data_IF_033936845120
#
_entry.id   IF_033936845120
#
_cell.length_a   1.000
_cell.length_b   1.000
_cell.length_c   1.000
_cell.angle_alpha   90.00
_cell.angle_beta   90.00
_cell.angle_gamma   90.00
#
_symmetry.space_group_name_H-M   'P 1'
#
loop_
_entity.id
_entity.type
_entity.pdbx_description
1 polymer ?
#
# COMPACT_ATOMS: atom_id res chain seq x y z
N UNK A 1 -19.25 4.59 -31.65
CA UNK A 1 -18.08 3.65 -31.24
C UNK A 1 -17.15 3.61 -31.83
N UNK A 2 -15.71 4.45 -30.61
CA UNK A 2 -14.90 4.39 -30.62
C UNK A 2 -14.43 3.84 -29.56
N UNK A 3 -13.46 2.83 -29.75
CA UNK A 3 -12.94 1.87 -28.50
C UNK A 3 -11.88 2.08 -28.14
N UNK A 4 -11.93 2.52 -27.26
CA UNK A 4 -10.20 3.34 -26.35
C UNK A 4 -9.39 2.25 -26.23
N UNK A 5 -8.57 1.92 -26.95
CA UNK A 5 -7.55 0.86 -26.79
C UNK A 5 -6.43 2.17 -25.83
N UNK A 6 -6.51 1.95 -24.35
CA UNK A 6 -5.05 2.13 -24.04
C UNK A 6 -4.65 2.03 -22.85
N UNK A 7 -5.14 1.11 -22.61
CA UNK A 7 -4.75 -0.19 -21.10
C UNK A 7 -3.21 -0.54 -21.41
N UNK A 8 -2.83 -0.42 -23.60
CA UNK A 8 -1.39 -1.44 -23.65
C UNK A 8 -0.14 -0.49 -23.29
N UNK A 9 -0.57 1.36 -23.27
CA UNK A 9 0.87 2.17 -22.71
C UNK A 9 1.30 2.07 -21.38
N UNK A 10 0.73 1.95 -20.78
CA UNK A 10 1.19 2.05 -19.39
C UNK A 10 1.66 1.11 -18.32
N UNK A 11 1.30 0.05 -19.04
CA UNK A 11 1.64 -1.55 -18.46
C UNK A 11 3.12 -1.39 -18.95
N UNK A 12 3.58 -0.76 -19.73
CA UNK A 12 4.80 -1.58 -20.48
C UNK A 12 5.93 -0.65 -19.94
N UNK A 13 5.37 0.56 -18.77
CA UNK A 13 6.78 1.38 -18.31
C UNK A 13 6.85 0.86 -16.70
N UNK A 14 6.00 0.18 -16.47
CA UNK A 14 6.44 -0.36 -14.82
C UNK A 14 6.90 -1.69 -14.82
N UNK A 15 6.93 -1.94 -15.90
CA UNK A 15 7.78 -3.67 -15.80
C UNK A 15 8.76 -3.49 -16.38
N UNK A 16 9.82 -2.65 -16.30
CA UNK A 16 11.14 -2.61 -17.01
C UNK A 16 12.09 -2.15 -16.03
N UNK A 17 11.47 -1.88 -14.51
CA UNK A 17 12.35 -1.53 -13.43
C UNK A 17 12.81 -2.59 -12.48
N UNK A 18 12.06 -3.72 -12.90
CA UNK A 18 12.07 -4.85 -11.80
C UNK A 18 13.05 -6.33 -12.30
N UNK A 19 13.34 -6.16 -13.71
CA UNK A 19 14.28 -7.00 -14.33
C UNK A 19 15.63 -6.62 -14.51
N UNK A 20 16.91 -6.81 -13.48
CA UNK A 20 18.03 -6.98 -14.06
C UNK A 20 18.71 -7.22 -12.83
N UNK A 21 19.23 -8.05 -13.31
CA UNK A 21 20.25 -8.94 -12.73
C UNK A 21 19.78 -11.18 -12.54
N UNK A 22 19.54 -11.26 -12.95
CA UNK A 22 20.23 -13.03 -13.45
C UNK A 22 21.80 -12.96 -14.27
N UNK A 23 22.55 -12.82 -13.73
CA UNK A 23 23.81 -13.80 -14.80
C UNK A 23 24.07 -14.94 -13.64
N UNK A 24 23.90 -15.94 -15.18
CA UNK A 24 24.46 -17.09 -14.96
C UNK A 24 25.70 -17.56 -14.67
N UNK A 25 26.68 -17.95 -13.93
CA UNK A 25 28.03 -18.60 -14.15
C UNK A 25 28.02 -20.09 -13.72
N UNK A 26 28.25 -20.35 -14.43
CA UNK A 26 28.48 -21.96 -14.20
C UNK A 26 29.78 -22.45 -14.20
N UNK A 27 29.81 -22.69 -13.03
CA UNK A 27 31.26 -24.09 -12.80
C UNK A 27 30.84 -25.39 -11.67
N UNK A 28 31.05 -26.27 -12.28
CA UNK A 28 30.86 -27.86 -11.65
C UNK A 28 31.91 -27.81 -10.53
N UNK A 29 30.83 -28.27 -8.80
CA UNK A 29 31.73 -30.01 -8.65
C UNK A 29 31.26 -30.06 -7.13
N UNK A 30 30.64 -30.73 -7.21
CA UNK A 30 30.51 -32.24 -5.72
C UNK A 30 29.43 -32.22 -4.91
N UNK A 31 28.60 -32.35 -5.10
CA UNK A 31 28.06 -33.37 -4.14
C UNK A 31 28.25 -32.86 -2.12
N UNK A 32 27.39 -32.25 -1.81
CA UNK A 32 27.09 -32.32 -0.61
C UNK A 32 25.72 -31.78 -0.11
N UNK A 33 24.39 -32.53 0.02
CA UNK A 33 23.62 -32.06 -0.15
C UNK A 33 23.04 -31.26 1.40
N UNK A 34 23.82 -29.96 0.90
CA UNK A 34 23.25 -28.61 2.02
C UNK A 34 21.62 -27.95 0.83
N UNK A 35 20.48 -28.38 1.40
CA UNK A 35 19.14 -28.24 0.87
C UNK A 35 19.26 -26.95 0.86
N UNK A 36 19.82 -25.70 -0.51
CA UNK A 36 19.87 -24.56 -0.27
C UNK A 36 18.26 -23.78 -0.26
N UNK A 37 18.11 -23.76 1.57
CA UNK A 37 17.00 -23.28 2.13
C UNK A 37 16.90 -21.73 1.53
N UNK A 38 16.12 -21.84 0.32
CA UNK A 38 16.02 -20.45 -0.35
C UNK A 38 15.56 -19.67 0.39
N UNK A 39 16.31 -18.31 0.39
CA UNK A 39 15.45 -17.03 1.42
C UNK A 39 13.97 -16.81 1.19
N UNK A 40 13.13 -16.62 2.02
CA UNK A 40 12.00 -16.53 1.75
C UNK A 40 12.08 -14.55 1.13
N UNK A 41 11.59 -14.09 -0.23
CA UNK A 41 11.26 -13.32 -0.33
C UNK A 41 9.86 -12.92 -1.28
N UNK A 42 9.67 -11.41 -1.18
CA UNK A 42 8.24 -11.09 -1.63
C UNK A 42 8.11 -10.82 -3.43
N UNK A 43 7.54 -11.32 -4.28
CA UNK A 43 6.81 -11.00 -5.54
C UNK A 43 6.10 -9.64 -5.05
N UNK A 44 6.11 -8.60 -5.46
CA UNK A 44 5.09 -7.89 -5.88
C UNK A 44 4.80 -6.95 -7.00
N UNK A 45 4.10 -6.56 -7.04
CA UNK A 45 3.01 -5.27 -8.04
C UNK A 45 2.09 -4.69 -7.52
N UNK A 46 2.19 -3.24 -8.29
CA UNK A 46 1.47 -2.18 -7.70
C UNK A 46 0.55 -2.13 -9.18
N UNK A 47 -0.75 -1.43 -8.84
CA UNK A 47 -2.32 -1.08 -9.00
C UNK A 47 -2.51 0.00 -8.91
N UNK A 48 -3.99 1.12 -9.70
CA UNK A 48 -4.12 1.71 -8.67
C UNK A 48 -4.78 2.97 -10.01
N UNK A 49 -5.66 4.15 -9.04
CA UNK A 49 -6.15 5.08 -10.28
C UNK A 49 -6.12 6.12 -9.28
N UNK A 50 -5.80 7.40 -9.82
CA UNK A 50 -6.47 8.62 -8.84
C UNK A 50 -8.11 8.70 -9.07
N UNK A 51 -8.44 9.02 -8.04
CA UNK A 51 -9.85 9.13 -7.93
C UNK A 51 -10.75 10.40 -9.23
N UNK A 52 -9.58 11.33 -9.38
CA UNK A 52 -9.76 12.22 -10.82
C UNK A 52 -9.16 11.73 -11.97
N UNK A 53 -9.49 11.40 -13.07
CA UNK A 53 -9.29 10.88 -14.20
C UNK A 53 -9.55 12.16 -15.09
N UNK A 54 -8.58 12.90 -15.36
CA UNK A 54 -8.80 14.11 -16.35
C UNK A 54 -7.55 13.83 -17.72
N UNK A 55 -7.62 14.03 -18.71
CA UNK A 55 -7.16 14.42 -19.78
C UNK A 55 -5.63 15.12 -19.50
N UNK A 56 -5.54 15.58 -18.01
CA UNK A 56 -4.22 16.31 -18.16
C UNK A 56 -3.28 15.75 -16.95
N UNK A 57 -4.31 14.82 -15.96
CA UNK A 57 -3.96 14.15 -14.94
C UNK A 57 -2.36 13.43 -15.06
N UNK A 58 -1.38 13.95 -15.09
CA UNK A 58 0.15 13.39 -14.46
C UNK A 58 0.46 12.13 -13.49
N UNK A 59 0.55 11.24 -14.16
CA UNK A 59 0.88 10.07 -13.32
C UNK A 59 2.50 10.38 -12.92
N UNK A 60 2.43 10.70 -11.84
CA UNK A 60 4.04 10.33 -10.75
C UNK A 60 4.15 8.94 -10.59
N UNK A 61 5.94 8.96 -10.57
CA UNK A 61 6.19 7.63 -9.80
C UNK A 61 5.75 7.33 -8.69
N UNK A 62 5.29 6.62 -8.32
CA UNK A 62 5.15 6.09 -6.70
C UNK A 62 3.45 6.53 -6.28
N UNK A 63 2.58 7.16 -7.20
CA UNK A 63 1.51 8.29 -6.46
C UNK A 63 0.71 7.28 -7.50
N UNK A 64 -0.39 7.54 -6.67
CA UNK A 64 -2.17 7.74 -7.53
C UNK A 64 -3.17 8.56 -7.02
N UNK A 65 -2.99 9.63 -7.42
CA UNK A 65 -3.77 10.77 -7.18
C UNK A 65 -2.37 11.42 -5.55
N UNK A 66 -3.76 11.75 -4.40
CA UNK A 66 -2.93 11.68 -3.46
C UNK A 66 -2.43 10.61 -2.44
N UNK A 67 -3.01 9.47 -3.00
CA UNK A 67 -2.13 8.65 -2.60
C UNK A 67 -0.71 8.16 -2.76
N UNK A 68 0.31 7.50 -2.40
CA UNK A 68 1.62 6.98 -2.80
C UNK A 68 2.01 5.81 -1.87
N UNK A 69 3.16 5.46 -2.87
CA UNK A 69 3.09 3.92 -2.38
C UNK A 69 5.10 3.76 -3.04
N UNK A 70 5.43 2.77 -1.90
CA UNK A 70 6.96 2.20 -2.62
C UNK A 70 6.96 0.66 -2.13
N UNK A 71 7.70 -0.17 -2.35
CA UNK A 71 8.63 -0.96 -2.54
C UNK A 71 10.11 -0.95 -3.11
N UNK A 72 11.05 -1.48 -1.76
CA UNK A 72 11.95 -1.91 -1.55
C UNK A 72 12.58 -3.33 -0.84
N UNK A 73 13.79 -3.34 -1.98
CA UNK A 73 14.07 -4.92 -1.43
C UNK A 73 15.82 -4.42 -0.64
N UNK A 74 15.79 -4.39 0.23
CA UNK A 74 17.23 -5.41 0.92
C UNK A 74 18.07 -6.79 0.76
N UNK A 75 19.12 -6.87 1.19
CA UNK A 75 19.58 -8.32 1.50
C UNK A 75 19.10 -9.08 2.49
N UNK A 76 18.64 -8.14 3.53
CA UNK A 76 18.02 -8.73 4.86
C UNK A 76 16.22 -8.65 4.63
N UNK A 77 15.28 -8.02 4.03
CA UNK A 77 13.86 -7.64 3.87
C UNK A 77 13.75 -7.40 2.70
N UNK A 78 12.43 -7.17 2.53
CA UNK A 78 11.56 -6.58 1.86
C UNK A 78 10.57 -6.01 2.43
N UNK A 79 10.50 -4.74 1.84
CA UNK A 79 9.80 -3.42 2.37
C UNK A 79 8.90 -2.67 1.35
N UNK A 80 7.37 -2.97 1.73
CA UNK A 80 6.37 -2.12 0.98
C UNK A 80 5.57 -1.17 2.08
N UNK A 81 5.07 -0.34 0.96
CA UNK A 81 4.33 0.94 2.08
C UNK A 81 3.47 1.49 0.78
N UNK A 82 2.31 1.74 1.66
CA UNK A 82 1.25 2.79 1.12
C UNK A 82 1.01 3.78 2.45
N UNK A 83 0.50 4.93 1.85
CA UNK A 83 0.17 5.78 2.40
C UNK A 83 -1.01 6.83 1.70
N UNK A 84 -1.90 7.24 2.03
CA UNK A 84 -3.12 8.12 1.76
C UNK A 84 -3.05 9.06 2.03
N UNK A 85 -3.02 10.26 1.07
CA UNK A 85 -3.09 11.89 1.30
C UNK A 85 -4.57 12.55 1.66
N UNK A 86 -4.78 13.14 2.72
CA UNK A 86 -5.98 13.77 3.25
C UNK A 86 -6.66 15.04 2.56
N UNK A 87 -7.41 14.71 1.56
CA UNK A 87 -7.52 15.68 0.49
C UNK A 87 -7.93 16.99 0.95
N UNK A 88 -8.98 16.96 2.27
CA UNK A 88 -9.18 18.17 3.00
C UNK A 88 -8.52 19.60 3.26
N UNK A 89 -7.40 19.40 2.73
CA UNK A 89 -6.41 20.90 2.40
C UNK A 89 -6.21 21.58 1.02
N UNK A 90 -6.88 21.02 0.17
CA UNK A 90 -6.70 20.97 -1.16
C UNK A 90 -7.67 23.04 -1.21
N UNK A 91 -8.50 23.01 -0.89
CA UNK A 91 -9.04 24.14 -0.49
C UNK A 91 -8.05 25.24 -0.06
N UNK A 92 -6.96 24.97 0.55
CA UNK A 92 -6.05 26.08 0.82
C UNK A 92 -4.65 26.16 0.40
N UNK A 93 -4.98 25.36 -0.98
CA UNK A 93 -3.75 25.50 -1.64
C UNK A 93 -2.78 24.50 -1.49
N UNK A 94 -3.08 23.21 -0.34
CA UNK A 94 -1.88 22.62 0.04
C UNK A 94 -2.33 20.99 -0.89
N UNK A 95 -1.20 20.50 -1.72
CA UNK A 95 -1.58 19.02 -2.26
C UNK A 95 -1.18 18.08 -0.91
N UNK A 96 -1.88 17.23 -1.25
CA UNK A 96 -1.73 16.30 -0.16
C UNK A 96 -1.24 15.23 -0.71
N UNK A 97 -1.24 14.76 -1.79
CA UNK A 97 -0.31 13.99 -2.49
C UNK A 97 1.35 14.15 -2.07
N UNK A 98 1.81 14.71 -1.85
CA UNK A 98 3.32 16.03 -1.58
C UNK A 98 3.72 15.23 -0.13
N UNK A 99 2.54 15.08 0.80
CA UNK A 99 2.92 14.84 1.82
C UNK A 99 2.74 13.45 2.34
N UNK A 100 2.04 13.00 1.78
CA UNK A 100 2.07 10.81 1.68
C UNK A 100 3.08 10.51 0.72
N UNK A 101 3.74 11.29 -0.07
CA UNK A 101 4.27 11.15 -1.17
C UNK A 101 6.46 11.24 -0.33
N UNK A 102 5.87 12.28 0.03
CA UNK A 102 7.64 12.26 0.96
C UNK A 102 7.38 11.36 1.77
N UNK A 103 6.49 11.17 2.94
CA UNK A 103 6.63 9.72 3.39
C UNK A 103 6.97 8.23 2.90
N UNK A 104 6.50 8.60 2.12
CA UNK A 104 7.15 6.80 1.52
C UNK A 104 8.24 7.06 0.57
N UNK A 105 8.90 7.86 -0.21
CA UNK A 105 9.86 8.28 -0.83
C UNK A 105 11.12 8.01 0.51
N UNK A 106 10.74 8.88 1.55
CA UNK A 106 11.90 8.66 2.69
C UNK A 106 12.05 7.05 2.88
N UNK A 107 10.73 6.52 3.37
CA UNK A 107 11.04 5.66 3.85
C UNK A 107 11.86 4.45 2.62
N UNK A 108 11.72 4.72 1.27
CA UNK A 108 12.33 4.09 0.41
C UNK A 108 13.78 4.26 0.02
N UNK A 109 13.89 5.90 0.48
CA UNK A 109 15.54 5.92 0.22
C UNK A 109 16.01 5.70 1.88
N UNK A 110 15.59 5.39 2.77
CA UNK A 110 15.75 4.60 4.22
C UNK A 110 16.30 3.16 4.41
N UNK A 111 15.43 3.02 3.91
CA UNK A 111 15.67 1.38 3.72
C UNK A 111 17.04 1.26 2.81
N UNK A 112 17.12 1.52 1.38
CA UNK A 112 17.87 1.44 0.40
C UNK A 112 19.22 1.69 0.77
N UNK A 113 19.23 3.05 1.31
CA UNK A 113 20.42 3.51 1.94
C UNK A 113 21.38 2.95 3.12
N UNK A 114 20.74 1.79 3.73
CA UNK A 114 21.10 1.37 4.39
C UNK A 114 21.31 1.47 5.96
N UNK A 115 20.06 2.35 6.17
CA UNK A 115 19.34 3.35 7.63
C UNK A 115 18.35 2.12 7.91
N UNK A 116 18.54 1.36 7.58
CA UNK A 116 16.84 0.74 7.92
C UNK A 116 17.48 -0.58 9.14
N UNK A 117 16.62 -0.50 10.29
CA UNK A 117 17.41 -1.50 11.04
C UNK A 117 16.08 -2.54 11.54
N UNK A 118 15.17 -2.69 10.37
CA UNK A 118 14.03 -4.04 10.29
C UNK A 118 12.96 -3.71 10.80
N UNK A 119 12.86 -2.75 11.67
CA UNK A 119 11.47 -2.20 12.23
C UNK A 119 10.28 -1.18 11.82
N UNK A 120 8.99 -1.39 11.04
CA UNK A 120 8.38 -1.08 10.38
C UNK A 120 7.62 0.56 10.72
N UNK A 121 7.72 0.39 12.39
CA UNK A 121 6.85 1.54 13.03
C UNK A 121 8.50 2.49 13.33
N UNK A 122 9.29 2.00 13.52
CA UNK A 122 10.94 2.97 13.44
C UNK A 122 11.14 3.53 12.67
N UNK A 123 10.51 3.08 10.89
CA UNK A 123 11.00 3.62 9.57
C UNK A 123 9.56 4.82 9.47
N UNK A 124 8.29 4.48 10.26
CA UNK A 124 7.37 5.40 9.69
C UNK A 124 8.04 6.49 10.49
N UNK A 125 8.83 6.50 11.60
CA UNK A 125 8.68 7.42 12.88
C UNK A 125 9.65 8.51 12.36
N UNK A 126 10.73 7.89 11.79
CA UNK A 126 12.02 8.37 11.04
C UNK A 126 11.50 9.35 10.05
N UNK A 127 10.86 9.11 8.99
CA UNK A 127 10.43 9.30 7.93
C UNK A 127 9.34 10.58 7.86
N UNK A 128 8.63 9.95 8.75
CA UNK A 128 8.24 12.05 9.66
C UNK A 128 8.81 12.74 10.24
N UNK A 129 10.30 11.95 11.28
CA UNK A 129 10.46 12.98 12.08
C UNK A 129 11.34 14.06 10.62
N UNK A 130 11.72 13.52 9.53
CA UNK A 130 12.45 13.69 8.42
C UNK A 130 11.44 15.21 7.48
N UNK A 131 10.08 14.72 7.79
CA UNK A 131 9.52 15.36 7.00
C UNK A 131 9.63 17.16 7.67
N UNK A 132 9.04 16.29 9.13
CA UNK A 132 9.40 18.19 10.19
C UNK A 132 10.57 19.02 10.24
N UNK A 133 11.53 18.33 9.81
CA UNK A 133 12.99 18.97 9.87
C UNK A 133 13.13 19.47 8.80
N UNK A 134 12.31 18.97 7.44
CA UNK A 134 12.56 19.96 6.08
C UNK A 134 12.70 21.04 5.89
N UNK A 135 13.76 21.85 5.40
CA UNK A 135 13.58 23.06 5.43
C UNK A 135 12.44 23.80 4.32
N UNK A 136 11.99 23.15 3.86
CA UNK A 136 10.62 23.41 2.96
C UNK A 136 9.98 22.63 3.67
N UNK A 137 8.52 23.20 4.32
CA UNK A 137 7.52 22.71 4.64
C UNK A 137 6.83 21.60 3.86
N UNK A 138 6.78 20.13 4.03
CA UNK A 138 5.65 19.37 3.22
C UNK A 138 4.53 19.69 3.66
N UNK A 139 3.53 20.41 4.07
CA UNK A 139 2.10 20.70 4.30
C UNK A 139 1.31 19.79 3.65
N UNK A 140 0.49 19.15 5.40
CA UNK A 140 -0.43 17.91 4.58
C UNK A 140 -0.67 17.29 5.66
N UNK A 141 -1.44 15.86 5.01
CA UNK A 141 -2.01 14.86 6.52
C UNK A 141 -2.24 13.86 5.52
N UNK A 142 -1.91 12.73 6.61
CA UNK A 142 -1.60 11.22 5.71
C UNK A 142 -1.81 9.76 6.71
N UNK A 143 -2.22 8.74 6.12
CA UNK A 143 -2.34 7.68 6.57
C UNK A 143 -0.73 7.31 6.42
N UNK A 144 -0.45 6.03 6.66
CA UNK A 144 0.02 4.95 6.37
C UNK A 144 0.45 3.60 6.83
N UNK A 145 0.57 2.58 5.92
CA UNK A 145 0.69 0.72 6.03
C UNK A 145 1.75 0.76 6.11
N UNK A 146 2.67 0.05 6.56
CA UNK A 146 4.48 -0.51 6.26
C UNK A 146 4.55 -1.75 6.64
N UNK A 147 4.75 -2.61 5.74
CA UNK A 147 5.34 -4.10 6.25
C UNK A 147 6.45 -4.62 5.84
N UNK A 148 6.84 -5.27 6.05
CA UNK A 148 8.44 -5.93 6.36
C UNK A 148 8.24 -6.98 5.97
N UNK A 149 9.14 -7.58 5.63
CA UNK A 149 9.58 -9.16 5.38
C UNK A 149 10.85 -9.31 5.95
N UNK A 150 10.63 -10.14 6.95
CA UNK A 150 12.34 -10.48 7.96
C UNK A 150 13.00 -11.55 6.94
N UNK A 151 13.73 -11.89 5.95
CA UNK A 151 14.18 -13.08 5.43
C UNK A 151 14.81 -14.10 6.36
N UNK A 152 15.80 -13.49 7.14
CA UNK A 152 15.98 -14.71 8.34
C UNK A 152 15.33 -15.10 9.12
N UNK A 153 14.04 -15.19 9.10
CA UNK A 153 13.22 -15.23 10.28
C UNK A 153 11.91 -15.91 9.62
N UNK A 154 11.34 -15.86 7.92
CA UNK A 154 10.10 -15.56 7.44
C UNK A 154 8.89 -15.13 8.14
N UNK A 155 9.07 -13.62 8.95
CA UNK A 155 8.68 -13.21 9.55
C UNK A 155 8.09 -11.73 8.87
N UNK A 156 6.56 -11.36 8.81
CA UNK A 156 6.34 -10.05 8.36
C UNK A 156 5.54 -9.47 9.40
N UNK A 157 6.88 -8.21 9.85
CA UNK A 157 6.49 -7.42 10.88
C UNK A 157 5.57 -5.61 10.26
N UNK A 158 4.70 -5.28 10.86
CA UNK A 158 4.15 -3.84 10.68
C UNK A 158 3.97 -3.24 11.61
N UNK A 159 3.87 -1.95 10.48
CA UNK A 159 3.03 -0.94 11.35
C UNK A 159 2.00 -0.15 10.51
N UNK A 160 1.05 0.10 11.16
CA UNK A 160 -0.04 0.50 10.39
C UNK A 160 -0.79 2.10 10.84
N UNK A 161 -1.24 3.23 10.66
CA UNK A 161 -1.51 4.57 11.50
C UNK A 161 -2.63 4.74 10.39
N UNK A 162 -4.32 4.46 10.64
CA UNK A 162 -5.13 5.14 10.04
C UNK A 162 -5.80 3.98 9.63
N UNK A 163 -6.73 3.74 8.61
CA UNK A 163 -7.41 3.22 7.27
C UNK A 163 -6.51 2.86 6.25
N UNK A 164 -6.00 3.28 5.96
CA UNK A 164 -5.03 2.05 5.42
C UNK A 164 -4.50 1.07 5.69
N UNK A 165 -4.03 0.02 4.97
CA UNK A 165 -4.10 -1.34 5.75
C UNK A 165 -3.22 -2.51 5.09
N UNK A 166 -3.26 -3.66 5.22
CA UNK A 166 -3.61 -4.99 4.82
C UNK A 166 -3.93 -5.72 5.30
N UNK A 167 -4.05 -7.14 4.06
CA UNK A 167 -4.39 -8.49 4.64
C UNK A 167 -3.46 -9.48 4.23
N UNK A 168 -3.03 -10.65 5.05
CA UNK A 168 -2.42 -11.63 4.77
C UNK A 168 -3.51 -13.02 4.05
N UNK A 169 -3.62 -13.74 3.46
CA UNK A 169 -4.59 -14.72 2.78
C UNK A 169 -3.76 -15.81 2.60
N UNK A 170 -3.68 -17.06 3.52
CA UNK A 170 -3.38 -18.11 3.36
C UNK A 170 -4.57 -19.23 2.71
N UNK A 171 -4.67 -19.81 1.90
CA UNK A 171 -5.22 -21.23 1.59
C UNK A 171 -6.75 -20.47 1.41
N UNK A 172 -7.09 -19.38 0.68
CA UNK A 172 -8.41 -18.58 0.46
C UNK A 172 -8.41 -18.20 1.92
N UNK A 173 -8.02 -18.13 2.91
CA UNK A 173 -8.62 -17.51 4.23
C UNK A 173 -8.11 -16.08 4.89
N UNK A 174 -8.25 -15.17 5.46
CA UNK A 174 -7.23 -14.37 5.87
C UNK A 174 -7.04 -14.93 7.37
N UNK A 175 -5.93 -14.61 7.46
CA UNK A 175 -4.76 -15.36 8.13
C UNK A 175 -4.14 -14.16 9.52
N UNK A 176 -4.19 -12.80 8.66
CA UNK A 176 -4.06 -11.61 9.79
C UNK A 176 -3.80 -10.41 8.79
N UNK A 177 -4.31 -9.46 9.39
CA UNK A 177 -4.53 -8.39 8.65
C UNK A 177 -4.47 -6.99 9.92
N UNK A 178 -4.74 -5.68 9.20
CA UNK A 178 -4.71 -4.74 10.23
C UNK A 178 -5.77 -4.01 10.93
N UNK A 179 -5.66 -3.51 12.21
CA UNK A 179 -6.48 -3.10 12.39
C UNK A 179 -6.72 -1.56 12.06
N UNK A 180 -8.38 -0.89 11.76
CA UNK A 180 -8.54 0.81 11.63
C UNK A 180 -8.36 0.80 12.41
N UNK A 181 -7.60 2.31 12.52
CA UNK A 181 -7.18 3.16 13.68
C UNK A 181 -8.12 4.49 12.94
N UNK A 182 -9.52 4.73 14.01
CA UNK A 182 -10.24 6.05 13.65
C UNK A 182 -10.35 6.64 14.96
N UNK A 183 -10.21 7.83 14.98
CA UNK A 183 -10.51 8.72 16.78
C UNK A 183 -12.59 8.46 16.23
N UNK A 184 -12.90 8.55 15.61
CA UNK A 184 -14.72 8.59 14.84
C UNK A 184 -14.66 7.92 13.37
N UNK A 185 -16.02 7.26 12.98
CA UNK A 185 -16.81 7.38 12.31
C UNK A 185 -15.85 8.41 10.91
N UNK A 186 -15.19 7.60 9.75
CA UNK A 186 -14.61 8.61 8.49
C UNK A 186 -13.42 9.59 9.15
N UNK A 187 -12.91 9.25 10.24
CA UNK A 187 -11.72 10.25 10.89
C UNK A 187 -10.98 9.51 11.17
N UNK A 188 -9.96 9.16 10.32
CA UNK A 188 -8.55 7.86 10.76
C UNK A 188 -7.83 8.46 11.55
N UNK A 189 -6.86 7.72 11.99
CA UNK A 189 -5.65 8.41 12.81
C UNK A 189 -4.48 8.53 11.50
N UNK A 190 -4.20 9.93 12.26
CA UNK A 190 -2.81 10.44 10.92
C UNK A 190 -1.97 11.36 11.32
N UNK A 191 -0.98 11.08 10.67
CA UNK A 191 0.23 12.02 10.61
C UNK A 191 -0.04 13.27 9.98
N UNK A 192 0.47 14.32 10.62
CA UNK A 192 0.26 15.62 10.41
C UNK A 192 0.87 16.76 9.75
N UNK A 193 1.18 17.60 9.36
CA UNK A 193 1.74 18.81 9.42
C UNK A 193 1.10 19.85 8.80
N UNK A 194 -0.16 20.51 9.64
CA UNK A 194 -0.93 21.63 9.21
C UNK A 194 -0.14 22.42 9.19
N UNK A 195 -0.85 23.95 8.49
CA UNK A 195 -0.25 24.86 8.25
C UNK A 195 -0.59 25.89 9.93
N UNK A 196 0.52 26.72 9.94
CA UNK A 196 0.70 27.42 11.39
C UNK A 196 -0.60 27.94 12.23
N UNK A 197 -1.71 28.49 10.77
CA UNK A 197 -2.92 28.78 11.68
C UNK A 197 -4.07 27.55 11.73
N UNK A 198 -3.82 26.94 11.36
CA UNK A 198 -4.33 25.47 11.56
C UNK A 198 -4.30 24.43 12.43
N UNK A 199 -2.96 24.80 13.39
CA UNK A 199 -2.16 23.97 13.92
C UNK A 199 -3.23 22.87 15.35
N UNK A 200 -4.19 24.37 16.04
CA UNK A 200 -4.83 24.05 16.96
C UNK A 200 -6.29 23.27 16.64
N UNK A 201 -6.93 23.11 15.35
CA UNK A 201 -7.91 22.39 14.70
C UNK A 201 -7.97 20.94 14.13
N UNK A 202 -6.79 20.82 14.02
CA UNK A 202 -6.51 19.16 13.58
C UNK A 202 -5.85 18.47 14.24
N UNK A 203 -6.47 17.28 13.56
CA UNK A 203 -6.34 15.73 14.72
C UNK A 203 -4.58 15.38 14.13
N UNK A 204 -3.87 15.30 15.06
CA UNK A 204 -2.70 14.99 14.17
C UNK A 204 -2.33 14.25 15.76
N UNK A 205 -1.65 12.15 15.00
CA UNK A 205 -1.08 11.62 15.80
C UNK A 205 0.61 11.15 15.44
N UNK A 206 1.03 10.56 16.23
CA UNK A 206 2.56 10.80 16.18
C UNK A 206 2.65 8.81 15.88
N UNK A 207 3.74 9.09 15.18
CA UNK A 207 4.01 7.52 14.23
C UNK A 207 4.08 6.31 15.62
N UNK A 208 4.69 6.53 16.82
CA UNK A 208 4.37 5.91 17.85
C UNK A 208 3.54 5.38 18.39
N UNK A 209 1.66 6.00 17.39
CA UNK A 209 0.69 5.55 17.70
C UNK A 209 0.60 4.31 16.83
N UNK A 210 1.06 4.16 15.77
CA UNK A 210 0.83 3.08 14.90
C UNK A 210 0.63 1.77 15.45
N UNK A 211 -0.34 0.95 15.34
CA UNK A 211 -0.54 -0.17 15.13
C UNK A 211 0.52 -1.57 14.74
N UNK A 212 1.54 -1.90 15.59
CA UNK A 212 2.17 -2.59 15.17
C UNK A 212 2.16 -4.48 15.35
N UNK A 213 2.63 -5.07 14.71
CA UNK A 213 2.55 -6.48 14.81
C UNK A 213 3.10 -7.42 14.09
N UNK A 214 3.22 -8.37 14.27
CA UNK A 214 4.64 -9.63 13.65
C UNK A 214 3.26 -10.74 13.55
N UNK A 215 3.77 -11.27 12.14
CA UNK A 215 3.05 -12.85 11.64
C UNK A 215 4.13 -13.43 10.94
N UNK A 216 4.17 -15.11 11.52
CA UNK A 216 4.93 -15.65 10.56
C UNK A 216 4.37 -16.14 8.75
N UNK A 217 5.06 -15.88 8.23
CA UNK A 217 4.63 -16.55 6.58
C UNK A 217 4.83 -17.14 6.00
N UNK A 218 4.19 -18.35 5.25
CA UNK A 218 4.36 -19.69 4.70
C UNK A 218 4.51 -19.29 2.75
N UNK A 219 5.17 -20.13 2.37
CA UNK A 219 4.97 -20.09 0.70
C UNK A 219 3.71 -20.09 0.54
N UNK A 220 3.85 -19.18 -0.58
CA UNK A 220 2.25 -18.94 -0.83
C UNK A 220 1.21 -17.84 -0.18
N UNK A 221 1.43 -17.65 0.44
CA UNK A 221 1.06 -16.45 1.50
C UNK A 221 0.43 -14.94 0.28
N UNK A 222 -0.50 -14.43 0.16
CA UNK A 222 -0.66 -13.38 -0.23
C UNK A 222 -0.62 -12.24 0.63
N UNK A 223 -0.47 -11.11 0.42
CA UNK A 223 -0.51 -9.87 1.19
C UNK A 223 -0.93 -9.06 0.57
N UNK A 224 -1.88 -8.08 -0.06
CA UNK A 224 -2.53 -6.83 0.27
C UNK A 224 -2.25 -5.91 0.78
N UNK A 225 -1.63 -4.78 0.46
CA UNK A 225 -1.36 -3.32 0.89
C UNK A 225 -2.71 -2.86 -0.02
N UNK A 226 -3.13 -1.78 0.64
CA UNK A 226 -4.06 -1.02 -0.11
C UNK A 226 -4.57 0.43 1.05
N UNK A 227 -4.78 1.19 0.20
CA UNK A 227 -5.22 2.72 0.87
C UNK A 227 -7.16 2.25 1.26
N UNK A 228 -7.87 2.72 1.81
CA UNK A 228 -9.27 2.89 1.79
C UNK A 228 -9.94 3.35 0.87
N UNK A 229 -9.45 3.77 -0.27
CA UNK A 229 -10.34 3.20 -1.38
C UNK A 229 -10.38 1.98 -2.20
N UNK A 230 -9.79 0.51 -1.75
CA UNK A 230 -10.18 -0.41 -1.62
C UNK A 230 -10.86 -1.24 -0.44
N UNK A 231 -10.68 -0.77 0.71
CA UNK A 231 -11.30 -1.04 1.74
C UNK A 231 -12.81 -1.16 1.61
N UNK A 232 -13.10 0.34 1.83
CA UNK A 232 -14.61 0.98 1.73
C UNK A 232 -15.27 0.19 0.61
N UNK A 233 -14.65 -0.11 -0.77
CA UNK A 233 -15.36 -0.05 -1.44
C UNK A 233 -15.51 -1.79 -2.04
N UNK A 234 -14.82 -2.65 -1.55
CA UNK A 234 -14.66 -3.59 -2.06
C UNK A 234 -14.76 -4.56 -0.87
N UNK A 235 -16.14 -5.56 -0.73
CA UNK A 235 -16.48 -6.44 0.25
C UNK A 235 -15.08 -7.22 0.39
N UNK A 236 -14.78 -8.40 1.33
CA UNK A 236 -14.04 -9.14 1.76
C UNK A 236 -13.95 -10.09 1.45
N UNK A 237 -15.17 -10.37 0.67
CA UNK A 237 -15.39 -11.74 -0.25
C UNK A 237 -15.23 -11.67 -1.33
N UNK A 238 -15.80 -10.16 -1.53
CA UNK A 238 -14.70 -10.24 -3.06
C UNK A 238 -13.31 -10.41 -3.08
N UNK A 239 -12.68 -9.87 -2.52
CA UNK A 239 -11.40 -9.69 -2.50
C UNK A 239 -10.60 -11.11 -1.92
N UNK A 240 -11.10 -11.78 -1.06
CA UNK A 240 -10.64 -13.20 -0.79
C UNK A 240 -10.63 -13.99 -2.48
N UNK A 241 -11.61 -13.90 -3.44
CA UNK A 241 -12.02 -14.67 -3.84
C UNK A 241 -10.74 -14.04 -5.41
N UNK A 242 -10.05 -13.05 -5.15
CA UNK A 242 -9.09 -12.39 -6.17
C UNK A 242 -8.05 -12.66 -5.72
N UNK A 243 -7.70 -12.43 -4.65
CA UNK A 243 -6.49 -12.98 -3.80
C UNK A 243 -6.08 -14.45 -3.78
N UNK A 244 -7.38 -15.28 -3.97
CA UNK A 244 -6.90 -16.68 -4.25
C UNK A 244 -6.32 -16.95 -5.30
N UNK A 245 -6.94 -16.78 -6.23
CA UNK A 245 -6.17 -16.39 -7.76
C UNK A 245 -4.65 -16.82 -7.51
N UNK A 246 -4.14 -15.65 -7.13
CA UNK A 246 -2.42 -15.81 -6.81
C UNK A 246 -2.08 -16.62 -5.84
N UNK A 247 -2.58 -17.22 -5.40
CA UNK A 247 -1.92 -18.19 -3.93
C UNK A 247 -0.77 -18.93 -4.56
N UNK A 248 0.69 -18.45 -4.44
CA UNK A 248 1.42 -19.37 -4.36
C UNK A 248 1.85 -18.82 -5.74
N UNK A 249 1.55 -17.69 -6.23
CA UNK A 249 2.01 -17.11 -7.85
C UNK A 249 3.31 -17.06 -7.75
N UNK A 250 3.99 -17.47 -9.22
CA UNK A 250 5.49 -16.39 -9.01
C UNK A 250 5.48 -15.68 -10.00
N UNK A 251 4.74 -15.71 -10.96
CA UNK A 251 4.29 -15.02 -12.43
C UNK A 251 4.17 -13.46 -11.91
N UNK A 252 4.73 -12.89 -12.24
CA UNK A 252 4.47 -11.32 -12.09
C UNK A 252 3.73 -10.99 -12.88
N UNK A 253 3.19 -11.22 -14.12
CA UNK A 253 2.05 -11.01 -14.91
C UNK A 253 0.70 -11.37 -14.46
N UNK A 254 0.90 -12.35 -13.80
CA UNK A 254 -0.29 -13.18 -13.82
C UNK A 254 -0.90 -12.38 -12.05
N UNK A 255 0.19 -11.92 -11.37
CA UNK A 255 -0.07 -11.28 -10.14
C UNK A 255 -0.54 -9.95 -10.49
N UNK A 256 0.10 -9.42 -11.65
CA UNK A 256 0.02 -7.51 -11.85
C UNK A 256 -2.20 -7.35 -12.35
N UNK A 257 -2.11 -8.84 -13.42
CA UNK A 257 -3.28 -8.71 -13.96
C UNK A 257 -4.55 -8.92 -12.59
N UNK A 258 -4.20 -9.11 -11.34
CA UNK A 258 -4.82 -9.64 -10.23
C UNK A 258 -5.24 -8.09 -9.71
N UNK A 259 -3.86 -7.77 -9.36
CA UNK A 259 -4.17 -6.31 -8.92
C UNK A 259 -4.71 -5.12 -9.58
N UNK A 260 -4.68 -5.05 -11.06
CA UNK A 260 -5.84 -4.86 -11.75
C UNK A 260 -6.73 -5.08 -11.95
N UNK A 261 -7.06 -6.49 -11.50
CA UNK A 261 -8.64 -6.40 -11.44
C UNK A 261 -8.80 -5.68 -10.05
N UNK A 262 -8.24 -6.25 -9.04
CA UNK A 262 -8.72 -5.81 -7.62
C UNK A 262 -9.18 -4.06 -7.43
N UNK A 263 -7.93 -3.31 -8.40
CA UNK A 263 -7.86 -1.54 -8.71
C UNK A 263 -9.48 -1.48 -9.36
N UNK A 264 -9.51 -1.54 -10.20
CA UNK A 264 -10.32 -1.66 -11.46
C UNK A 264 -12.00 -1.64 -10.90
N UNK A 265 -12.17 -3.21 -10.29
CA UNK A 265 -13.18 -3.39 -9.24
C UNK A 265 -13.49 -2.16 -8.21
N UNK A 266 -12.27 -1.96 -7.63
CA UNK A 266 -12.77 -0.72 -6.55
C UNK A 266 -12.81 0.28 -6.78
N UNK A 267 -12.61 0.79 -8.53
CA UNK A 267 -12.63 1.77 -8.95
C UNK A 267 -14.03 2.32 -9.19
N UNK A 268 -15.00 1.13 -9.91
CA UNK A 268 -16.03 0.34 -10.66
C UNK A 268 -17.39 0.88 -9.11
N UNK A 269 -16.76 0.15 -8.13
CA UNK A 269 -17.78 -0.01 -6.78
C UNK A 269 -17.67 1.16 -6.33
N UNK A 270 -17.07 2.23 -6.39
CA UNK A 270 -16.67 3.16 -5.71
C UNK A 270 -17.72 4.47 -6.20
N UNK A 271 -17.47 4.61 -7.55
CA UNK A 271 -18.78 5.04 -8.21
C UNK A 271 -19.92 4.66 -8.46
N UNK A 272 -20.65 3.19 -8.08
CA UNK A 272 -21.88 2.95 -7.85
C UNK A 272 -22.87 3.51 -7.19
N UNK A 273 -23.38 4.54 -7.15
CA UNK A 273 -24.25 4.88 -6.29
C UNK A 273 -25.53 4.44 -5.26
N UNK A 274 -25.68 3.00 -6.14
CA UNK A 274 -26.72 2.24 -5.82
C UNK A 274 -26.16 0.97 -4.70
N UNK A 275 -24.33 0.73 -5.11
CA UNK A 275 -24.30 -0.34 -4.22
C UNK A 275 -23.88 -0.16 -2.58
N UNK A 276 -24.46 -1.53 -1.95
CA UNK A 276 -24.48 -1.48 -0.41
C UNK A 276 -22.82 -1.50 -0.23
N UNK A 277 -21.73 -0.81 -0.27
CA UNK A 277 -19.90 -0.75 -0.22
C UNK A 277 -19.94 -1.00 1.66
N UNK A 278 -18.80 -1.81 1.54
CA UNK A 278 -18.59 -2.09 2.82
C UNK A 278 -18.83 -0.20 3.57
N UNK A 279 -17.76 0.59 3.72
CA UNK A 279 -18.50 1.53 3.73
C UNK A 279 -19.74 2.41 4.64
N UNK A 280 -21.02 2.10 3.15
CA UNK A 280 -22.13 2.39 3.59
C UNK A 280 -22.92 1.53 4.28
N UNK A 281 -22.29 0.92 4.47
CA UNK A 281 -22.92 -0.53 5.63
C UNK A 281 -22.52 0.18 7.27
N UNK A 282 -21.20 0.19 7.21
CA UNK A 282 -20.31 1.11 8.32
C UNK A 282 -21.16 2.53 8.67
N UNK A 283 -21.24 3.22 8.15
CA UNK A 283 -21.59 4.56 7.86
C UNK A 283 -23.47 4.25 8.81
N UNK A 284 -24.31 2.99 7.69
CA UNK A 284 -25.56 2.86 8.49
C UNK A 284 -25.88 2.58 9.94
N UNK A 285 -24.04 1.72 10.60
CA UNK A 285 -24.19 1.10 11.51
C UNK A 285 -23.99 2.44 12.63
N UNK A 286 -23.45 3.46 12.45
CA UNK A 286 -23.46 4.96 13.12
C UNK A 286 -24.63 5.28 12.92
N UNK A 287 -25.48 5.35 12.29
CA UNK A 287 -26.95 5.68 11.93
C UNK A 287 -27.07 6.85 10.83
N UNK A 288 -25.45 6.86 10.25
CA UNK A 288 -25.95 8.00 9.18
C UNK A 288 -25.96 7.10 7.98
N UNK A 289 -27.56 7.66 6.96
CA UNK A 289 -28.19 6.93 6.26
C UNK A 289 -27.25 7.32 4.79
N UNK A 290 -25.97 6.53 4.42
CA UNK A 290 -25.63 6.73 3.05
C UNK A 290 -25.98 5.68 2.40
N UNK A 291 -25.55 5.66 1.09
CA UNK A 291 -25.72 4.49 -0.03
C UNK A 291 -24.87 4.76 -1.10
N UNK A 292 -24.36 3.71 -1.79
CA UNK A 292 -23.60 3.99 -2.62
C UNK A 292 -21.68 3.74 -2.24
N UNK A 293 -21.07 3.95 -3.46
CA UNK A 293 -19.49 3.37 -2.79
C UNK A 293 -19.01 4.80 -2.45
N UNK A 294 -17.72 4.93 -2.08
CA UNK A 294 -17.19 6.47 -1.97
C UNK A 294 -15.86 6.49 -2.55
N UNK A 295 -16.14 7.39 -3.67
CA UNK A 295 -15.00 8.24 -4.62
C UNK A 295 -13.98 8.27 -3.82
N UNK A 296 -12.38 7.51 -4.43
CA UNK A 296 -11.47 8.13 -3.51
C UNK A 296 -9.91 7.54 -4.69
N UNK A 297 -9.00 7.89 -4.33
CA UNK A 297 -7.76 7.46 -4.91
C UNK A 297 -7.93 6.01 -4.44
N UNK A 298 -7.66 5.04 -5.09
CA UNK A 298 -7.23 3.96 -5.27
C UNK A 298 -5.84 3.13 -5.18
N UNK A 299 -4.80 2.68 -4.35
CA UNK A 299 -3.70 1.83 -4.59
C UNK A 299 -3.75 0.66 -4.09
N UNK A 300 -2.98 -0.06 -4.54
CA UNK A 300 -3.59 -1.62 -4.52
C UNK A 300 -1.78 -2.55 -4.93
N UNK A 301 -1.40 -2.26 -3.78
CA UNK A 301 0.50 -3.63 -3.54
C UNK A 301 0.04 -4.59 -3.61
N UNK A 302 0.30 -6.02 -4.09
CA UNK A 302 -0.24 -6.83 -4.47
C UNK A 302 1.01 -7.92 -4.06
N UNK A 303 1.05 -8.62 -3.29
CA UNK A 303 2.60 -9.77 -3.38
C UNK A 303 2.09 -11.16 -2.86
N UNK A 304 3.48 -11.83 -3.54
CA UNK A 304 3.31 -13.54 -2.83
C UNK A 304 4.66 -13.71 -2.27
N UNK A 305 4.15 -14.63 -1.45
CA UNK A 305 5.68 -14.57 -0.71
C UNK A 305 6.03 -16.01 -1.03
N UNK A 306 7.34 -16.60 -1.52
CA UNK A 306 7.97 -17.10 -1.92
C UNK A 306 9.47 -17.33 -1.01
N UNK A 307 8.98 -18.99 -0.77
CA UNK A 307 10.03 -19.40 -0.01
C UNK A 307 11.14 -20.54 -0.61
#
# INVERSE_FOLDING_TARGET
MQSITWTGRIISRALWNGISNYSTSSTDLSVSQLKNKREPHILSVVSGFPKELSKTTKFRKGQFGDDAWFSARVKSADVLGVADGVGGWRNYGIDPGEFSSFLMQTCERLVTSGRFNGEPGNLLARSYYELLENKQPVLGISTACVVVLNRATSTVYTANIGDSGFLIVRRGVVVHRSEEQQHYFNTPYQLSLPPPDHSRSVLSDRPESASTTNFRVEDGDVILLATDGVFDNVPDKILLNELSRVQGERDPVKLQNVANSIAFMARKLAFDEKFMSPFSKTARSYGINVTGGKPDDITVLLATVAL
#
